data_IF_031526019716
#
_entry.id   IF_031526019716
#
_cell.length_a   1.000
_cell.length_b   1.000
_cell.length_c   1.000
_cell.angle_alpha   90.00
_cell.angle_beta   90.00
_cell.angle_gamma   90.00
#
_symmetry.space_group_name_H-M   'P 1'
#
loop_
_entity.id
_entity.type
_entity.pdbx_description
1 polymer ?
#
# COMPACT_ATOMS: atom_id res chain seq x y z
N UNK A 1 -8.97 -22.77 -2.07
CA UNK A 1 -8.52 -21.74 -2.07
C UNK A 1 -9.44 -20.54 -2.09
N UNK A 2 -10.39 -20.27 -0.76
CA UNK A 2 -10.82 -18.55 -1.17
C UNK A 2 -10.93 -17.58 -0.82
N UNK A 3 -10.12 -16.75 -1.77
CA UNK A 3 -10.12 -15.34 -1.97
C UNK A 3 -10.72 -14.69 -0.72
N UNK A 4 -10.59 -13.77 0.09
CA UNK A 4 -11.78 -12.60 0.76
C UNK A 4 -12.46 -11.88 -0.56
N UNK A 5 -13.14 -11.98 -0.72
CA UNK A 5 -14.39 -10.60 -1.61
C UNK A 5 -15.14 -10.14 -0.86
N UNK A 6 -14.67 -8.81 -1.53
CA UNK A 6 -15.37 -7.86 -1.06
C UNK A 6 -15.86 -7.44 -2.07
N UNK A 7 -17.30 -7.91 -2.12
CA UNK A 7 -17.78 -7.36 -3.67
C UNK A 7 -18.66 -5.76 -3.26
N UNK A 8 -18.64 -5.42 -4.07
CA UNK A 8 -19.73 -3.70 -4.17
C UNK A 8 -21.05 -4.37 -4.91
N UNK A 9 -22.09 -4.31 -4.20
CA UNK A 9 -23.47 -3.91 -4.95
C UNK A 9 -23.77 -2.62 -5.58
N UNK A 10 -24.04 -3.24 -7.03
CA UNK A 10 -25.35 -2.27 -8.20
C UNK A 10 -24.80 -1.01 -7.99
N UNK A 11 -24.83 -0.90 -9.36
CA UNK A 11 -25.53 0.58 -9.90
C UNK A 11 -25.56 0.11 -11.09
N UNK A 12 -27.34 0.67 -11.69
CA UNK A 12 -27.57 -0.12 -12.91
C UNK A 12 -27.22 1.13 -14.14
N UNK A 13 -27.21 0.48 -15.36
CA UNK A 13 -27.11 0.79 -16.53
C UNK A 13 -28.16 2.37 -17.19
N UNK A 14 -28.19 2.97 -17.51
CA UNK A 14 -29.04 3.63 -18.36
C UNK A 14 -28.61 4.06 -19.92
N UNK A 15 -29.04 4.85 -20.78
CA UNK A 15 -28.47 4.56 -22.70
C UNK A 15 -28.21 6.27 -22.58
N UNK A 16 -27.62 6.03 -23.54
CA UNK A 16 -27.57 6.69 -25.02
C UNK A 16 -28.14 7.79 -25.48
N UNK A 17 -27.11 9.06 -26.06
CA UNK A 17 -27.50 9.95 -27.04
C UNK A 17 -26.46 10.01 -27.52
N UNK A 18 -26.53 9.67 -29.24
CA UNK A 18 -26.01 9.88 -30.42
C UNK A 18 -25.99 11.48 -30.52
N UNK A 19 -25.45 12.08 -31.50
CA UNK A 19 -25.18 13.63 -31.62
C UNK A 19 -23.87 13.77 -33.18
N UNK A 20 -23.96 13.72 -34.25
CA UNK A 20 -22.95 13.92 -34.94
C UNK A 20 -23.97 15.48 -35.57
N UNK A 21 -22.75 16.16 -36.00
CA UNK A 21 -23.01 17.01 -37.49
C UNK A 21 -21.66 17.95 -37.55
N UNK A 22 -21.70 17.91 -39.05
CA UNK A 22 -20.18 18.32 -39.92
C UNK A 22 -20.26 19.70 -40.39
N UNK A 23 -19.03 19.97 -40.96
CA UNK A 23 -18.89 21.41 -41.54
C UNK A 23 -17.69 22.32 -41.43
N UNK A 24 -16.97 22.45 -42.30
CA UNK A 24 -16.11 22.70 -43.49
C UNK A 24 -14.97 23.46 -43.95
N UNK A 25 -13.98 23.17 -44.32
CA UNK A 25 -12.95 23.59 -45.27
C UNK A 25 -12.60 25.38 -44.97
N UNK A 26 -11.69 25.81 -45.18
CA UNK A 26 -10.10 25.52 -45.65
C UNK A 26 -8.71 26.17 -45.03
N UNK A 27 -7.71 26.14 -46.10
CA UNK A 27 -6.48 26.06 -45.14
C UNK A 27 -5.79 27.25 -45.06
N UNK A 28 -4.85 28.05 -44.02
CA UNK A 28 -4.26 29.02 -44.37
C UNK A 28 -2.46 28.87 -43.10
N UNK A 29 -1.85 29.14 -43.54
CA UNK A 29 -0.38 29.39 -43.38
C UNK A 29 0.17 28.51 -41.94
N UNK A 30 1.78 27.93 -42.62
CA UNK A 30 2.96 27.33 -41.20
C UNK A 30 2.84 28.71 -40.86
N UNK A 31 2.45 28.81 -39.21
CA UNK A 31 3.21 29.11 -38.42
C UNK A 31 3.79 28.45 -37.52
N UNK A 32 5.30 28.64 -37.39
CA UNK A 32 6.15 28.07 -36.51
C UNK A 32 6.17 28.35 -34.53
N UNK A 33 5.31 28.02 -34.37
CA UNK A 33 5.22 28.36 -32.95
C UNK A 33 6.07 27.18 -32.35
N UNK A 34 7.27 27.96 -31.85
CA UNK A 34 7.84 27.85 -30.67
C UNK A 34 6.86 27.15 -29.14
N UNK A 35 6.85 26.05 -28.84
CA UNK A 35 5.67 25.80 -27.93
C UNK A 35 6.78 26.20 -26.34
N UNK A 36 6.74 27.62 -26.06
CA UNK A 36 7.13 28.05 -24.68
C UNK A 36 5.92 27.27 -23.94
N UNK A 37 6.71 26.57 -22.84
CA UNK A 37 5.13 25.75 -21.74
C UNK A 37 4.29 26.49 -21.19
N UNK A 38 3.48 25.83 -22.07
CA UNK A 38 1.68 25.90 -20.80
C UNK A 38 2.07 24.47 -19.93
N UNK A 39 3.10 25.29 -18.88
CA UNK A 39 3.12 24.14 -17.75
C UNK A 39 2.03 24.40 -16.43
N UNK A 40 0.96 23.68 -17.54
CA UNK A 40 0.04 23.73 -16.85
C UNK A 40 -0.08 22.49 -15.45
N UNK A 41 -0.47 23.11 -14.51
CA UNK A 41 -0.07 22.16 -12.89
C UNK A 41 -0.42 20.93 -13.18
N UNK A 42 0.56 19.80 -13.45
CA UNK A 42 -0.15 18.13 -13.59
C UNK A 42 -0.29 17.61 -12.14
N UNK A 43 -1.38 17.95 -11.76
CA UNK A 43 -1.78 17.32 -10.75
C UNK A 43 -1.53 15.97 -10.51
N UNK A 44 -1.57 15.78 -9.10
CA UNK A 44 -1.58 14.06 -8.74
C UNK A 44 -3.21 13.28 -8.88
N UNK A 45 -3.34 12.53 -9.48
CA UNK A 45 -4.65 11.79 -9.38
C UNK A 45 -4.74 10.68 -8.18
N UNK A 46 -4.49 11.02 -7.33
CA UNK A 46 -4.44 9.54 -6.53
C UNK A 46 -3.93 10.39 -5.25
N UNK A 47 -4.34 9.94 -3.66
CA UNK A 47 -4.30 10.54 -2.68
C UNK A 47 -2.71 9.81 -2.04
N UNK A 48 -2.10 9.93 -1.24
CA UNK A 48 -1.45 9.46 -0.82
C UNK A 48 -0.26 10.48 0.58
N UNK A 49 0.57 10.01 0.68
CA UNK A 49 1.59 10.71 1.49
C UNK A 49 2.88 10.78 1.12
N UNK A 50 3.82 12.26 1.42
CA UNK A 50 4.99 12.16 1.14
C UNK A 50 5.78 11.81 2.72
N UNK A 51 6.36 10.92 2.75
CA UNK A 51 7.59 10.90 3.74
C UNK A 51 8.69 11.38 3.52
N UNK A 52 9.57 11.48 2.51
CA UNK A 52 10.57 11.99 2.33
C UNK A 52 10.59 12.84 1.09
N UNK A 53 12.31 13.41 0.53
CA UNK A 53 12.48 13.94 -0.67
C UNK A 53 11.60 15.44 -0.76
N UNK A 54 10.64 16.19 -0.15
CA UNK A 54 10.13 16.83 0.03
C UNK A 54 8.89 17.12 -1.45
N UNK A 55 8.11 18.02 -2.24
CA UNK A 55 6.95 17.87 -3.28
C UNK A 55 7.77 17.39 -4.43
N UNK A 56 6.85 16.68 -5.35
CA UNK A 56 6.73 16.00 -6.14
C UNK A 56 7.06 16.45 -7.33
N UNK A 57 8.41 16.83 -8.37
CA UNK A 57 8.24 17.49 -9.48
C UNK A 57 6.99 17.01 -10.60
N UNK A 58 6.74 17.69 -11.32
CA UNK A 58 5.99 17.21 -12.31
C UNK A 58 6.14 16.31 -13.44
N UNK A 59 7.50 16.01 -13.69
CA UNK A 59 8.01 14.52 -14.63
C UNK A 59 7.00 13.88 -13.63
N UNK A 60 7.71 13.31 -12.11
CA UNK A 60 7.39 12.35 -10.87
C UNK A 60 6.10 12.11 -10.82
N UNK A 61 4.94 13.47 -11.28
CA UNK A 61 3.65 13.66 -10.92
C UNK A 61 3.01 12.54 -12.10
N UNK A 62 3.82 12.76 -13.54
CA UNK A 62 3.33 12.04 -14.52
C UNK A 62 3.45 10.92 -14.76
N UNK A 63 4.70 10.07 -13.99
CA UNK A 63 5.17 8.73 -14.22
C UNK A 63 4.31 8.25 -12.85
N UNK A 64 3.63 8.91 -11.64
CA UNK A 64 2.91 8.30 -10.79
C UNK A 64 1.82 8.06 -11.22
N UNK A 65 1.16 9.05 -11.74
CA UNK A 65 -0.64 9.00 -12.43
C UNK A 65 -0.44 7.78 -13.40
N UNK A 66 0.67 7.71 -14.25
CA UNK A 66 0.94 6.53 -14.82
C UNK A 66 0.91 4.98 -14.26
N UNK A 67 1.73 4.90 -13.35
CA UNK A 67 1.64 4.15 -12.84
C UNK A 67 0.06 3.50 -12.29
N UNK A 68 -0.66 4.80 -11.76
CA UNK A 68 -1.49 4.49 -10.63
C UNK A 68 -2.80 3.97 -11.84
N UNK A 69 -2.60 4.48 -13.32
CA UNK A 69 -3.76 4.14 -14.08
C UNK A 69 -3.87 2.62 -14.26
N UNK A 70 -2.45 1.81 -14.20
CA UNK A 70 -2.27 0.63 -14.18
C UNK A 70 -2.87 -0.27 -12.77
N UNK A 71 -3.20 -0.07 -11.83
CA UNK A 71 -3.21 0.18 -10.77
C UNK A 71 -4.59 -0.30 -10.17
N UNK A 72 -4.96 -1.43 -9.96
CA UNK A 72 -6.58 -1.69 -9.34
C UNK A 72 -7.52 -0.41 -8.38
N UNK A 73 -8.46 -0.32 -8.83
CA UNK A 73 -8.82 1.20 -7.84
C UNK A 73 -8.98 1.18 -6.94
N UNK A 74 -8.77 -0.28 -5.42
CA UNK A 74 -8.72 -0.20 -4.80
C UNK A 74 -7.21 -0.17 -3.91
N UNK A 75 -6.64 -0.26 -4.59
CA UNK A 75 -4.69 -0.15 -4.47
C UNK A 75 -4.37 1.66 -5.06
N UNK A 76 -5.46 2.02 -5.66
CA UNK A 76 -4.30 3.29 -6.17
C UNK A 76 -4.26 4.52 -4.80
N UNK A 77 -3.13 4.25 -4.22
CA UNK A 77 -2.49 5.42 -3.26
C UNK A 77 -1.12 5.07 -3.79
N UNK A 78 -0.54 6.15 -3.04
CA UNK A 78 1.17 6.22 -3.06
C UNK A 78 1.71 6.44 -1.61
N UNK A 79 3.01 6.18 -0.85
CA UNK A 79 3.97 6.82 -0.46
C UNK A 79 5.01 7.05 -1.54
N UNK A 80 5.45 8.62 -0.78
CA UNK A 80 6.89 9.18 -1.06
C UNK A 80 8.04 8.86 -0.61
N UNK A 81 8.95 8.25 -0.99
CA UNK A 81 10.32 8.22 0.04
C UNK A 81 11.12 9.48 -1.21
N UNK A 82 12.54 9.70 -0.32
CA UNK A 82 13.45 10.56 -1.12
C UNK A 82 13.71 10.19 -2.34
N UNK A 83 14.04 9.04 -2.76
CA UNK A 83 14.36 7.99 -4.12
C UNK A 83 12.98 8.20 -4.99
N UNK A 84 12.25 7.37 -4.46
CA UNK A 84 11.11 6.81 -5.19
C UNK A 84 9.74 7.26 -4.43
N UNK A 85 9.01 6.88 -5.33
CA UNK A 85 7.51 6.97 -4.96
C UNK A 85 6.85 5.25 -5.35
N UNK A 86 6.38 4.78 -3.91
CA UNK A 86 5.67 3.24 -4.31
C UNK A 86 4.11 3.56 -4.72
N UNK A 87 3.80 2.82 -5.64
CA UNK A 87 1.87 3.08 -6.02
C UNK A 87 1.44 1.59 -6.22
N UNK A 88 0.26 1.55 -5.79
CA UNK A 88 -0.44 0.47 -5.46
C UNK A 88 0.04 -0.78 -4.33
N UNK A 89 -0.04 -1.51 -4.76
CA UNK A 89 0.18 -2.67 -3.57
C UNK A 89 -0.08 -2.61 -2.50
N UNK A 90 -0.31 -3.39 -1.53
CA UNK A 90 -0.68 -3.34 -0.03
C UNK A 90 0.05 -2.23 0.51
N UNK A 91 -0.83 -2.23 1.80
CA UNK A 91 -0.55 -1.03 2.75
C UNK A 91 1.10 -1.16 3.32
N UNK A 92 0.96 -2.18 3.78
CA UNK A 92 2.16 -3.27 4.12
C UNK A 92 3.50 -2.77 3.22
N UNK A 93 2.96 -3.17 1.79
CA UNK A 93 3.97 -2.98 1.04
C UNK A 93 4.45 -1.53 0.75
N UNK A 94 3.65 -0.54 0.58
CA UNK A 94 4.36 1.31 0.62
C UNK A 94 4.74 1.46 1.52
N UNK A 95 4.27 0.62 2.75
CA UNK A 95 4.69 2.02 3.89
C UNK A 95 6.14 1.06 4.59
N UNK A 96 6.37 0.24 3.45
CA UNK A 96 7.88 -1.01 4.29
C UNK A 96 7.28 -1.83 5.66
N UNK A 97 6.34 -1.55 6.10
CA UNK A 97 5.82 -2.58 6.95
C UNK A 97 4.80 -3.25 7.31
N UNK A 98 5.89 -4.67 7.36
CA UNK A 98 5.02 -6.39 6.99
C UNK A 98 4.52 -6.71 8.07
N UNK A 99 4.38 -6.10 8.97
CA UNK A 99 3.89 -6.15 10.34
C UNK A 99 2.74 -5.43 10.39
N UNK A 100 2.57 -4.75 9.77
CA UNK A 100 1.20 -3.89 9.70
C UNK A 100 1.30 -2.57 11.40
N UNK A 101 2.24 -2.48 11.78
CA UNK A 101 2.34 -1.73 12.68
C UNK A 101 1.85 -0.50 12.76
N UNK A 102 1.37 -0.08 14.17
CA UNK A 102 0.95 1.51 14.16
C UNK A 102 2.02 2.33 14.11
N UNK A 103 2.77 2.26 15.37
CA UNK A 103 4.34 2.72 15.98
C UNK A 103 5.29 2.05 15.55
N UNK A 104 6.15 3.03 15.62
CA UNK A 104 7.89 2.34 16.75
C UNK A 104 8.62 3.61 16.36
N UNK A 105 9.81 3.51 17.35
CA UNK A 105 10.89 4.46 17.36
C UNK A 105 11.57 5.10 16.13
N UNK A 106 11.87 3.97 15.42
CA UNK A 106 12.05 3.38 14.05
C UNK A 106 11.35 4.29 13.10
N UNK A 107 9.77 4.95 12.87
CA UNK A 107 9.34 5.18 12.07
C UNK A 107 9.74 6.14 11.81
N UNK A 108 9.53 6.56 10.32
CA UNK A 108 9.96 8.19 9.34
C UNK A 108 8.66 8.31 9.11
N UNK A 109 7.56 7.72 9.17
CA UNK A 109 6.27 8.54 8.95
C UNK A 109 4.92 7.85 9.39
N UNK A 110 4.20 8.13 8.48
CA UNK A 110 2.84 7.42 8.91
C UNK A 110 1.77 7.58 7.82
N UNK A 111 0.76 6.36 7.65
CA UNK A 111 0.17 6.62 6.35
C UNK A 111 -1.30 6.34 6.96
N UNK A 112 -2.49 6.88 7.01
CA UNK A 112 -3.97 6.41 7.10
C UNK A 112 -3.94 5.14 6.43
N UNK A 113 -4.31 4.24 6.49
CA UNK A 113 -5.14 2.99 6.31
C UNK A 113 -6.72 2.95 6.75
N UNK A 114 -7.57 1.54 6.74
CA UNK A 114 -9.19 1.63 6.44
C UNK A 114 -9.07 1.73 8.56
N UNK A 115 -8.01 1.25 9.02
CA UNK A 115 -8.52 1.05 10.40
C UNK A 115 -7.40 1.63 11.40
N UNK A 116 -7.28 2.95 10.92
CA UNK A 116 -6.31 4.27 11.57
C UNK A 116 -4.76 4.51 10.74
N UNK A 117 -3.73 4.69 11.69
CA UNK A 117 -2.34 4.97 10.96
C UNK A 117 -1.52 3.96 11.37
N UNK A 118 -0.58 3.88 10.43
CA UNK A 118 0.30 3.05 10.09
C UNK A 118 1.75 3.18 10.28
N UNK A 119 2.68 2.82 10.83
CA UNK A 119 4.19 3.25 10.60
C UNK A 119 4.49 2.98 9.44
N UNK A 120 5.43 4.24 8.73
CA UNK A 120 6.30 4.07 7.93
C UNK A 120 7.26 3.89 7.88
N UNK A 121 8.29 2.68 7.48
CA UNK A 121 9.99 2.77 7.71
C UNK A 121 10.66 2.92 6.30
N UNK A 122 11.78 3.35 6.62
CA UNK A 122 12.60 3.92 5.48
C UNK A 122 12.85 2.74 4.72
N UNK A 123 12.94 1.34 4.81
CA UNK A 123 13.31 0.00 4.33
C UNK A 123 12.29 -1.07 5.00
N UNK A 124 12.23 -2.10 3.62
CA UNK A 124 11.67 -3.08 4.15
C UNK A 124 12.00 -3.88 5.34
N UNK A 125 13.55 -4.15 5.49
CA UNK A 125 14.27 -4.52 6.22
C UNK A 125 14.43 -3.77 7.75
N UNK A 126 14.14 -2.61 8.01
CA UNK A 126 13.78 -1.79 9.09
C UNK A 126 12.25 -1.96 10.09
N UNK A 127 11.48 -1.95 8.58
CA UNK A 127 9.53 -2.06 8.91
C UNK A 127 10.24 -3.95 9.58
N UNK A 128 11.04 -4.69 9.24
CA UNK A 128 10.78 -6.11 9.14
C UNK A 128 11.48 -6.25 11.12
N UNK A 129 12.48 -5.57 11.35
CA UNK A 129 13.34 -5.50 12.27
C UNK A 129 12.50 -5.03 13.35
N UNK A 130 11.48 -3.83 13.07
CA UNK A 130 10.60 -3.43 14.29
C UNK A 130 9.69 -4.38 14.51
N UNK A 131 9.29 -5.15 13.57
CA UNK A 131 8.19 -5.95 14.13
C UNK A 131 8.89 -6.97 14.76
N UNK A 132 10.16 -7.25 14.44
CA UNK A 132 11.03 -8.51 15.31
C UNK A 132 10.78 -8.27 16.71
N UNK A 133 11.65 -6.90 17.34
CA UNK A 133 11.77 -6.32 17.81
C UNK A 133 10.74 -5.92 18.85
N UNK A 134 9.35 -5.58 18.26
CA UNK A 134 7.71 -5.24 19.02
C UNK A 134 7.85 -7.00 19.75
N UNK A 135 7.75 -7.80 18.93
CA UNK A 135 7.08 -9.64 19.27
C UNK A 135 7.80 -10.16 19.86
N UNK A 136 9.16 -9.43 20.19
CA UNK A 136 10.50 -10.01 21.47
C UNK A 136 10.15 -9.50 22.66
N UNK A 137 9.85 -8.24 22.70
CA UNK A 137 9.77 -7.52 24.03
C UNK A 137 8.57 -7.48 24.35
N UNK A 138 7.59 -7.40 23.81
CA UNK A 138 6.18 -7.87 23.88
C UNK A 138 5.38 -8.64 24.52
N UNK A 139 5.48 -9.42 23.63
CA UNK A 139 4.86 -11.12 23.73
C UNK A 139 6.07 -12.47 23.66
N UNK A 140 7.31 -11.85 23.97
CA UNK A 140 8.21 -12.90 23.59
C UNK A 140 8.25 -14.14 24.60
N UNK A 141 7.93 -14.43 25.70
CA UNK A 141 7.34 -15.14 26.61
C UNK A 141 6.14 -15.54 26.64
N UNK A 142 5.29 -15.43 25.47
CA UNK A 142 3.67 -15.71 25.66
C UNK A 142 3.63 -16.81 24.63
N UNK A 143 2.80 -17.85 24.79
CA UNK A 143 2.04 -18.66 23.98
C UNK A 143 1.86 -17.95 22.99
N UNK A 144 2.38 -18.58 21.45
CA UNK A 144 2.15 -17.78 20.33
C UNK A 144 0.31 -17.66 20.43
N UNK A 145 -0.26 -18.29 20.56
CA UNK A 145 -1.83 -18.05 20.57
C UNK A 145 -2.41 -17.14 21.40
N UNK A 146 -1.95 -16.71 22.34
CA UNK A 146 -2.03 -15.41 23.45
C UNK A 146 -1.58 -14.57 22.98
N UNK A 147 -0.38 -14.43 22.32
CA UNK A 147 0.17 -13.13 21.04
C UNK A 147 -0.49 -12.88 20.40
N UNK A 148 -0.86 -13.62 19.66
CA UNK A 148 -2.07 -13.06 18.38
C UNK A 148 -3.15 -12.65 19.04
N UNK A 149 -4.31 -13.63 20.02
CA UNK A 149 -5.27 -12.71 20.48
C UNK A 149 -5.11 -11.30 21.00
N UNK A 150 -3.93 -10.82 21.70
CA UNK A 150 -3.62 -9.47 21.48
C UNK A 150 -3.74 -8.73 20.23
N UNK A 151 -2.92 -8.89 19.49
CA UNK A 151 -2.61 -8.45 18.30
C UNK A 151 -3.76 -8.17 17.04
N UNK A 152 -4.65 -9.68 16.88
CA UNK A 152 -5.57 -9.55 16.21
C UNK A 152 -6.81 -10.39 16.71
N UNK A 153 -7.49 -8.82 17.99
CA UNK A 153 -8.55 -9.67 18.73
C UNK A 153 -9.84 -10.32 18.23
N UNK A 154 -10.52 -11.42 18.44
CA UNK A 154 -11.67 -12.02 17.78
C UNK A 154 -12.83 -10.93 17.42
N UNK A 155 -12.61 -10.14 18.26
CA UNK A 155 -13.93 -9.00 18.63
C UNK A 155 -13.38 -8.26 17.08
N UNK A 156 -12.40 -7.77 16.33
CA UNK A 156 -12.00 -6.96 15.35
C UNK A 156 -11.99 -8.29 13.52
N UNK A 157 -11.04 -9.37 14.42
CA UNK A 157 -10.87 -10.34 13.11
C UNK A 157 -11.51 -11.51 13.72
N UNK A 158 -11.03 -12.36 12.16
CA UNK A 158 -11.46 -13.60 12.20
C UNK A 158 -9.94 -14.50 13.24
N UNK A 159 -9.69 -14.48 14.49
CA UNK A 159 -8.91 -15.00 14.57
C UNK A 159 -8.57 -16.51 15.17
N UNK A 160 -9.71 -17.19 14.55
CA UNK A 160 -9.70 -18.48 14.67
C UNK A 160 -9.40 -19.16 13.48
N UNK A 161 -9.61 -18.50 12.16
CA UNK A 161 -8.76 -18.34 10.87
C UNK A 161 -7.72 -18.30 11.04
N UNK A 162 -6.73 -17.17 11.93
CA UNK A 162 -5.72 -16.43 11.70
C UNK A 162 -4.67 -17.55 12.16
N UNK A 163 -5.24 -18.53 13.53
CA UNK A 163 -4.45 -19.17 14.11
C UNK A 163 -4.48 -20.34 13.48
N UNK A 164 -4.98 -20.94 12.51
CA UNK A 164 -5.20 -21.94 12.26
C UNK A 164 -4.56 -21.98 10.64
N UNK A 165 -4.07 -20.64 9.95
CA UNK A 165 -2.78 -20.36 9.01
C UNK A 165 -1.84 -21.03 9.42
N UNK A 166 -0.97 -19.94 10.86
CA UNK A 166 -0.19 -20.00 11.69
C UNK A 166 0.10 -21.44 11.75
N UNK A 167 -0.72 -22.19 12.22
CA UNK A 167 -0.21 -23.99 12.73
C UNK A 167 -0.40 -24.73 10.93
N UNK A 168 -0.79 -24.12 10.34
CA UNK A 168 -0.37 -24.62 8.79
C UNK A 168 0.28 -24.82 8.45
N UNK A 169 1.13 -23.10 8.45
CA UNK A 169 2.16 -22.43 7.87
C UNK A 169 3.62 -23.48 8.96
N UNK A 170 3.37 -23.95 9.99
CA UNK A 170 4.21 -25.06 11.36
C UNK A 170 4.44 -24.37 12.25
N UNK A 171 3.92 -23.34 12.55
CA UNK A 171 4.30 -22.08 14.04
C UNK A 171 3.30 -23.42 15.20
N UNK A 172 4.18 -23.30 16.43
CA UNK A 172 3.48 -24.38 17.20
C UNK A 172 2.81 -23.27 18.33
N UNK A 173 0.92 -23.12 18.20
CA UNK A 173 0.27 -22.42 19.04
C UNK A 173 0.48 -22.64 20.52
N UNK A 174 1.13 -23.88 21.11
CA UNK A 174 1.60 -23.71 22.54
C UNK A 174 3.11 -23.17 23.19
N UNK A 175 3.77 -23.44 21.79
CA UNK A 175 5.04 -22.67 22.27
C UNK A 175 4.98 -21.03 22.39
N UNK A 176 6.41 -20.25 23.31
CA UNK A 176 6.15 -19.36 23.02
C UNK A 176 6.60 -18.37 21.72
N UNK A 177 6.94 -16.92 21.70
CA UNK A 177 6.86 -16.78 20.48
C UNK A 177 8.11 -16.49 19.82
N UNK A 178 8.72 -16.46 21.55
CA UNK A 178 10.64 -16.24 21.26
C UNK A 178 11.51 -17.76 20.44
N UNK A 179 10.84 -18.42 20.87
CA UNK A 179 11.71 -19.65 20.63
C UNK A 179 11.44 -20.10 18.89
N UNK A 180 10.51 -19.11 18.05
CA UNK A 180 10.08 -19.53 16.76
C UNK A 180 9.84 -18.25 16.55
N UNK A 181 10.36 -17.18 16.54
CA UNK A 181 9.78 -16.01 15.81
C UNK A 181 10.15 -15.45 14.61
N UNK A 182 11.57 -16.51 13.95
CA UNK A 182 11.78 -16.40 12.57
C UNK A 182 10.34 -16.96 11.37
N UNK A 183 10.13 -18.18 12.11
CA UNK A 183 9.14 -19.35 11.61
C UNK A 183 7.41 -18.16 11.39
N UNK A 184 7.24 -17.51 13.02
CA UNK A 184 6.07 -16.50 12.90
C UNK A 184 6.04 -15.38 12.57
N UNK A 185 7.17 -14.69 11.94
CA UNK A 185 7.09 -13.64 11.12
C UNK A 185 6.55 -13.65 10.03
N UNK A 186 7.19 -15.12 9.49
CA UNK A 186 7.20 -15.23 7.58
C UNK A 186 5.60 -16.24 7.59
N UNK A 187 4.93 -16.37 8.86
CA UNK A 187 3.76 -16.92 8.57
C UNK A 187 2.68 -15.86 8.62
N UNK A 188 3.06 -15.21 9.49
CA UNK A 188 1.87 -13.60 9.81
C UNK A 188 2.13 -12.57 8.58
N UNK A 189 3.11 -12.84 8.44
CA UNK A 189 2.95 -11.91 6.56
C UNK A 189 2.80 -12.62 5.60
N UNK A 190 2.71 -13.96 5.27
CA UNK A 190 1.94 -14.47 4.30
C UNK A 190 0.54 -14.09 4.45
N UNK A 191 -0.33 -14.11 5.70
CA UNK A 191 -1.47 -14.21 6.20
C UNK A 191 -1.24 -12.28 6.04
N UNK A 192 -1.24 -11.62 6.60
CA UNK A 192 -1.49 -10.30 6.06
C UNK A 192 -1.34 -10.23 4.89
N UNK A 193 -0.25 -10.89 3.83
CA UNK A 193 -0.87 -9.74 2.46
C UNK A 193 -0.01 -9.18 2.23
N UNK A 194 1.33 -9.36 1.22
CA UNK A 194 2.04 -8.19 1.27
C UNK A 194 1.90 -8.54 -0.74
N UNK A 195 1.48 -7.33 -0.97
CA UNK A 195 0.91 -7.24 -2.71
C UNK A 195 1.54 -6.12 -3.18
N UNK A 196 2.91 -6.51 -3.80
CA UNK A 196 3.88 -5.08 -4.09
C UNK A 196 3.07 -4.41 -5.65
N UNK A 197 3.35 -2.97 -5.37
CA UNK A 197 3.11 -2.62 -6.17
C UNK A 197 4.29 -1.88 -7.36
N UNK A 198 4.11 -0.84 -7.91
CA UNK A 198 4.83 -0.27 -9.15
C UNK A 198 5.95 0.74 -7.95
N UNK A 199 7.09 0.70 -8.22
CA UNK A 199 8.20 1.62 -7.92
C UNK A 199 8.28 2.60 -9.39
N UNK A 200 8.25 3.83 -8.79
CA UNK A 200 8.79 5.06 -9.58
C UNK A 200 9.77 6.14 -8.68
N UNK A 201 11.20 5.72 -9.78
CA UNK A 201 11.98 6.97 -9.68
C UNK A 201 11.48 8.09 -9.49
N UNK A 202 12.38 8.75 -8.34
CA UNK A 202 11.89 10.17 -8.21
C UNK A 202 12.67 11.28 -8.94
N UNK A 203 12.17 12.35 -10.02
CA UNK A 203 13.45 12.80 -10.60
C UNK A 203 13.02 14.24 -10.07
N UNK A 204 14.37 14.72 -9.44
CA UNK A 204 14.48 15.60 -8.64
C UNK A 204 14.00 17.38 -9.44
#
# INVERSE_FOLDING_TARGET
>A
MLKWKQSPKGAKQGPVALGRNYNCSTPGKIEESKKNGIQGTTLLKINGTIVGGGPLSGATIIAVNAAAAKTPKQWRRYIAYEGKVKVGGSLAWRANNPGNLRDASTKIGSVSGAVGLFAVFATMDEGRTAQKNLYINRYGAMKVRNAINKLTPPSENDTTHYLAELKKAGVDLDKDVLSQIDVLMEAIEANEGMIEGIEVTRVP
#
